data_IF_449666683663
#
_entry.id   IF_449666683663
#
_cell.length_a   1.000
_cell.length_b   1.000
_cell.length_c   1.000
_cell.angle_alpha   90.00
_cell.angle_beta   90.00
_cell.angle_gamma   90.00
#
_symmetry.space_group_name_H-M   'P 1'
#
loop_
_entity.id
_entity.type
_entity.pdbx_description
1 polymer ?
#
# COMPACT_ATOMS: atom_id res chain seq x y z
N UNK A 1 -19.81 -21.40 26.48
CA UNK A 1 -18.65 -20.70 26.03
C UNK A 1 -18.60 -20.55 24.42
N UNK A 2 -18.14 -19.99 23.59
CA UNK A 2 -17.45 -20.20 22.35
C UNK A 2 -15.89 -19.85 22.53
N UNK A 3 -14.79 -20.97 22.60
CA UNK A 3 -14.00 -21.22 22.77
C UNK A 3 -13.10 -19.99 21.22
N UNK A 4 -12.37 -19.40 21.16
CA UNK A 4 -11.44 -18.80 19.95
C UNK A 4 -11.04 -20.59 19.05
N UNK A 5 -11.34 -20.93 18.28
CA UNK A 5 -10.34 -21.38 17.17
C UNK A 5 -9.35 -21.50 16.34
N UNK A 6 -9.20 -20.23 15.85
CA UNK A 6 -8.28 -20.09 15.22
C UNK A 6 -8.78 -18.59 14.98
N UNK A 7 -7.08 -17.58 14.42
CA UNK A 7 -7.34 -16.47 14.29
C UNK A 7 -6.33 -16.50 13.42
N UNK A 8 -6.36 -15.66 12.15
CA UNK A 8 -5.83 -15.11 10.86
C UNK A 8 -4.99 -13.68 10.92
N UNK A 9 -4.00 -13.78 10.89
CA UNK A 9 -3.38 -12.54 10.74
C UNK A 9 -3.37 -12.14 9.26
N UNK A 10 -3.39 -10.74 8.85
CA UNK A 10 -2.81 -10.27 7.29
C UNK A 10 -1.57 -9.72 8.10
N UNK A 11 -0.16 -9.58 6.82
CA UNK A 11 1.51 -9.34 7.10
C UNK A 11 0.86 -7.65 7.19
N UNK A 12 0.68 -6.83 6.14
CA UNK A 12 1.29 -5.88 5.89
C UNK A 12 0.35 -4.80 6.97
N UNK A 13 1.16 -3.62 7.73
CA UNK A 13 0.26 -3.03 8.22
C UNK A 13 -0.22 -4.10 9.72
N UNK A 14 -0.44 -5.17 9.63
CA UNK A 14 -0.75 -5.94 10.50
C UNK A 14 0.04 -7.00 11.49
N UNK A 15 1.39 -7.51 10.98
CA UNK A 15 2.13 -8.14 11.99
C UNK A 15 3.39 -7.08 11.55
N UNK A 16 3.68 -6.39 10.37
CA UNK A 16 4.95 -5.83 10.08
C UNK A 16 4.16 -4.48 10.11
N UNK A 17 4.84 -3.63 10.59
CA UNK A 17 4.93 -2.05 10.59
C UNK A 17 5.83 -1.65 8.73
N UNK A 18 5.71 -1.76 8.04
CA UNK A 18 5.89 -1.31 6.18
C UNK A 18 5.85 -0.66 5.85
N UNK A 19 4.62 0.18 6.27
CA UNK A 19 4.17 1.32 5.38
C UNK A 19 5.54 2.19 4.79
N UNK A 20 6.03 2.62 5.46
CA UNK A 20 7.33 3.52 5.41
C UNK A 20 7.93 2.88 3.91
N UNK A 21 8.16 1.60 4.04
CA UNK A 21 8.75 1.03 3.06
C UNK A 21 8.45 0.58 2.06
N UNK A 22 7.11 0.87 1.94
CA UNK A 22 5.85 0.39 0.69
C UNK A 22 5.74 1.70 -0.06
N UNK A 23 5.79 3.00 1.01
CA UNK A 23 6.11 3.96 0.28
C UNK A 23 7.33 4.58 -0.50
N UNK A 24 8.56 4.07 0.18
CA UNK A 24 9.68 3.92 -0.18
C UNK A 24 10.07 3.46 -2.02
N UNK A 25 9.36 2.23 -1.89
CA UNK A 25 9.97 1.38 -2.38
C UNK A 25 8.74 1.66 -4.22
N UNK A 26 7.84 2.43 -3.79
CA UNK A 26 6.50 3.16 -4.79
C UNK A 26 7.39 4.56 -5.05
N UNK A 27 7.96 5.03 -4.35
CA UNK A 27 8.65 6.51 -4.70
C UNK A 27 10.03 5.84 -5.94
N UNK A 28 10.53 5.26 -5.67
CA UNK A 28 11.22 4.73 -6.82
C UNK A 28 10.67 3.98 -8.14
N UNK A 29 9.32 3.64 -7.94
CA UNK A 29 9.05 3.37 -9.44
C UNK A 29 8.58 4.61 -10.21
N UNK A 30 7.67 5.60 -9.26
CA UNK A 30 7.04 7.02 -9.63
C UNK A 30 8.49 7.61 -10.32
N UNK A 31 9.35 7.92 -9.55
CA UNK A 31 10.37 8.30 -10.20
C UNK A 31 11.37 8.04 -11.23
N UNK A 32 11.25 6.66 -11.81
CA UNK A 32 12.00 6.27 -12.69
C UNK A 32 10.73 6.38 -14.08
N UNK A 33 9.66 6.72 -13.68
CA UNK A 33 8.32 7.05 -14.99
C UNK A 33 8.25 8.69 -14.73
N UNK A 34 8.97 9.38 -13.61
CA UNK A 34 8.85 10.99 -13.93
C UNK A 34 7.40 11.17 -13.68
N UNK A 35 7.18 10.47 -13.01
CA UNK A 35 5.72 10.96 -12.11
C UNK A 35 5.88 11.23 -10.69
N UNK A 36 4.85 12.53 -9.86
CA UNK A 36 4.93 12.91 -8.67
C UNK A 36 5.62 12.22 -7.77
N UNK A 37 6.49 12.02 -6.74
CA UNK A 37 6.31 11.22 -5.61
C UNK A 37 5.30 10.88 -5.09
N UNK A 38 4.90 10.08 -3.82
CA UNK A 38 3.56 10.27 -3.05
C UNK A 38 4.30 9.99 -1.55
N UNK A 39 3.55 11.16 -0.84
CA UNK A 39 3.41 11.34 0.56
C UNK A 39 3.02 10.55 1.10
N UNK A 40 3.43 10.11 2.37
CA UNK A 40 2.50 9.08 3.31
C UNK A 40 0.72 9.85 3.23
N UNK A 41 0.65 10.91 3.51
CA UNK A 41 -0.98 11.69 3.49
C UNK A 41 -1.75 11.01 2.31
N UNK A 42 -0.78 11.27 1.44
CA UNK A 42 -1.23 10.68 -0.58
C UNK A 42 -1.30 8.79 -0.38
N UNK A 43 -0.07 8.49 0.35
CA UNK A 43 -0.29 7.15 0.34
C UNK A 43 -1.99 6.06 1.03
N UNK A 44 -1.61 6.67 2.55
CA UNK A 44 -3.33 6.59 3.15
C UNK A 44 -4.68 6.85 2.43
N UNK A 45 -4.57 8.06 1.53
CA UNK A 45 -5.82 8.46 0.68
C UNK A 45 -5.87 7.52 -0.34
N UNK A 46 -5.18 7.18 -1.13
CA UNK A 46 -4.93 6.70 -2.29
C UNK A 46 -5.16 4.88 -2.29
N UNK A 47 -4.26 4.39 -1.52
CA UNK A 47 -4.19 2.89 -0.95
C UNK A 47 -5.61 2.56 -1.05
N UNK A 48 -5.61 1.49 -1.79
CA UNK A 48 -6.71 0.88 -1.86
C UNK A 48 -6.31 -0.72 -2.50
N UNK A 49 -7.56 -2.10 -2.05
CA UNK A 49 -7.84 -2.99 -2.79
C UNK A 49 -8.73 -3.07 -3.81
N UNK A 50 -8.80 -3.46 -5.19
CA UNK A 50 -7.63 -4.29 -5.50
C UNK A 50 -6.40 -3.49 -5.58
N UNK A 51 -5.06 -3.83 -5.98
CA UNK A 51 -4.29 -3.18 -5.95
C UNK A 51 -4.03 -2.32 -6.85
N UNK A 52 -4.59 -2.85 -8.05
CA UNK A 52 -4.70 -2.30 -9.22
C UNK A 52 -5.40 -0.87 -9.53
N UNK A 53 -6.23 -1.02 -8.55
CA UNK A 53 -6.99 0.72 -8.71
C UNK A 53 -6.23 1.50 -7.62
N UNK A 54 -5.30 0.75 -7.00
CA UNK A 54 -3.98 2.27 -6.28
C UNK A 54 -3.13 2.84 -7.36
N UNK A 55 -2.66 1.67 -8.09
CA UNK A 55 -2.19 2.23 -9.45
C UNK A 55 -2.99 2.75 -10.41
N UNK A 56 -3.71 3.13 -10.76
CA UNK A 56 -4.55 3.70 -11.76
C UNK A 56 -5.01 4.83 -10.88
N UNK A 57 -4.98 5.21 -9.28
CA UNK A 57 -5.58 6.52 -8.98
C UNK A 57 -4.30 7.48 -8.78
N UNK A 58 -2.88 6.73 -8.89
CA UNK A 58 -2.00 7.68 -8.89
C UNK A 58 -1.25 7.81 -10.32
N UNK A 59 -2.22 7.71 -11.20
CA UNK A 59 -2.07 7.63 -12.74
C UNK A 59 -1.26 7.16 -13.59
N UNK A 60 -1.34 5.64 -13.34
CA UNK A 60 -0.57 4.52 -14.17
C UNK A 60 -1.38 4.67 -15.23
N UNK A 61 -0.84 4.29 -16.65
CA UNK A 61 -1.43 4.06 -17.97
C UNK A 61 -0.82 2.52 -18.01
N UNK A 62 -1.80 1.65 -17.87
CA UNK A 62 -1.07 -0.18 -18.45
C UNK A 62 -1.56 -0.53 -19.46
#
# INVERSE_FOLDING_TARGET
MIALKHIIWDWNGTILDDRWLTIAAMNSVLARRNMDILTEDQYLKFFTFPVIEYYRRLGFDF
#
